data_IF_023666756081
#
_entry.id   IF_023666756081
#
_cell.length_a   1.000
_cell.length_b   1.000
_cell.length_c   1.000
_cell.angle_alpha   90.00
_cell.angle_beta   90.00
_cell.angle_gamma   90.00
#
_symmetry.space_group_name_H-M   'P 1'
#
loop_
_entity.id
_entity.type
_entity.pdbx_description
1 polymer ?
#
# COMPACT_ATOMS: atom_id res chain seq x y z
N UNK A 1 -14.43 34.77 -36.42
CA UNK A 1 -15.70 33.63 -36.33
C UNK A 1 -14.68 32.66 -35.85
N UNK A 2 -14.16 31.82 -35.16
CA UNK A 2 -13.88 31.08 -34.55
C UNK A 2 -14.69 30.19 -33.35
N UNK A 3 -15.85 29.59 -33.55
CA UNK A 3 -16.24 28.74 -32.73
C UNK A 3 -15.88 27.38 -32.17
N UNK A 4 -15.10 27.86 -31.15
CA UNK A 4 -14.59 26.87 -30.34
C UNK A 4 -15.67 25.91 -29.73
N UNK A 5 -15.44 24.78 -30.44
CA UNK A 5 -16.74 23.68 -30.04
C UNK A 5 -15.94 22.73 -28.51
N UNK A 6 -17.27 23.46 -27.72
CA UNK A 6 -16.82 23.19 -26.09
C UNK A 6 -17.31 22.07 -26.13
N UNK A 7 -16.88 20.35 -25.68
CA UNK A 7 -17.49 19.48 -25.47
C UNK A 7 -18.36 19.39 -24.67
N UNK A 8 -19.62 18.38 -24.11
CA UNK A 8 -20.56 18.42 -23.55
C UNK A 8 -20.10 18.21 -22.15
N UNK A 9 -20.18 18.68 -21.40
CA UNK A 9 -19.76 18.67 -19.56
C UNK A 9 -20.86 17.70 -19.74
N UNK A 10 -20.96 16.22 -18.51
CA UNK A 10 -21.45 15.44 -17.98
C UNK A 10 -22.21 15.66 -16.94
N UNK A 11 -23.65 15.66 -16.78
CA UNK A 11 -24.22 16.18 -15.81
C UNK A 11 -23.39 15.92 -14.53
N UNK A 12 -23.39 16.71 -13.48
CA UNK A 12 -22.46 16.39 -12.15
C UNK A 12 -23.39 15.14 -11.48
N UNK A 13 -22.84 14.45 -11.25
CA UNK A 13 -23.39 13.48 -10.22
C UNK A 13 -23.29 14.39 -8.84
N UNK A 14 -24.53 14.55 -8.25
CA UNK A 14 -25.24 14.59 -6.76
C UNK A 14 -24.01 14.40 -5.62
N UNK A 15 -23.09 15.94 -5.74
CA UNK A 15 -21.94 16.26 -4.47
C UNK A 15 -22.35 15.87 -3.25
N UNK A 16 -22.71 15.36 -1.87
CA UNK A 16 -22.72 15.02 -1.13
C UNK A 16 -21.67 15.51 -0.25
N UNK A 17 -21.14 16.74 0.24
CA UNK A 17 -19.88 17.45 0.59
C UNK A 17 -19.30 17.20 2.04
N UNK A 18 -19.60 15.69 2.54
CA UNK A 18 -19.52 15.16 3.83
C UNK A 18 -18.52 14.04 4.17
N UNK A 19 -18.53 12.72 2.97
CA UNK A 19 -17.90 11.61 3.03
C UNK A 19 -17.33 11.22 2.07
N UNK A 20 -17.01 12.15 0.92
CA UNK A 20 -16.12 11.93 -0.01
C UNK A 20 -14.89 11.72 0.02
N UNK A 21 -13.87 10.59 0.08
CA UNK A 21 -12.44 11.25 0.33
C UNK A 21 -11.79 11.07 -0.98
N UNK A 22 -11.69 11.83 -2.51
CA UNK A 22 -11.32 12.04 -3.80
C UNK A 22 -10.23 11.02 -3.35
N UNK A 23 -10.02 10.55 -4.24
CA UNK A 23 -8.67 9.15 -4.70
C UNK A 23 -7.54 9.61 -5.60
N UNK A 24 -6.29 9.66 -5.77
CA UNK A 24 -5.83 10.39 -6.70
C UNK A 24 -5.84 8.60 -7.44
N UNK A 25 -5.38 9.05 -8.98
CA UNK A 25 -5.17 7.88 -9.59
C UNK A 25 -3.69 7.35 -9.86
N UNK A 26 -3.42 6.47 -9.11
CA UNK A 26 -1.33 6.29 -9.14
C UNK A 26 -0.66 6.36 -11.03
N UNK A 27 -1.66 6.22 -11.43
CA UNK A 27 -1.08 6.03 -12.77
C UNK A 27 -0.84 7.45 -13.24
N UNK A 28 -2.06 8.32 -13.59
CA UNK A 28 -2.19 9.57 -14.37
C UNK A 28 -2.37 10.39 -13.32
N UNK A 29 -2.62 10.53 -12.12
CA UNK A 29 -3.02 11.56 -11.05
C UNK A 29 -4.60 12.06 -11.17
N UNK A 30 -5.48 11.44 -12.32
CA UNK A 30 -7.04 11.64 -12.11
C UNK A 30 -7.59 12.21 -10.66
N UNK A 31 -8.41 13.15 -10.37
CA UNK A 31 -9.13 12.45 -9.03
C UNK A 31 -10.27 11.62 -9.63
N UNK A 32 -10.60 10.90 -8.59
CA UNK A 32 -11.46 9.77 -9.06
C UNK A 32 -12.44 9.73 -7.75
N UNK A 33 -13.83 9.15 -7.64
CA UNK A 33 -14.27 9.49 -6.72
C UNK A 33 -13.99 8.51 -5.93
N UNK A 34 -14.22 7.97 -4.43
CA UNK A 34 -13.81 6.86 -3.66
C UNK A 34 -14.62 5.50 -3.71
N UNK A 35 -15.39 5.57 -4.61
CA UNK A 35 -16.48 4.55 -5.04
C UNK A 35 -16.13 4.05 -6.69
N UNK A 36 -15.04 4.43 -7.24
CA UNK A 36 -14.44 4.17 -8.07
C UNK A 36 -13.49 3.24 -8.16
N UNK A 37 -13.60 2.20 -8.99
CA UNK A 37 -13.13 0.68 -9.05
C UNK A 37 -11.81 1.23 -9.89
N UNK A 38 -11.68 1.47 -11.25
CA UNK A 38 -11.16 2.26 -11.67
C UNK A 38 -11.18 3.65 -12.20
N UNK A 39 -10.02 3.77 -12.64
CA UNK A 39 -10.19 5.39 -13.06
C UNK A 39 -10.69 6.19 -14.58
N UNK A 40 -11.39 6.91 -14.73
CA UNK A 40 -12.45 7.42 -15.10
C UNK A 40 -11.58 8.30 -16.19
N UNK A 41 -9.98 8.77 -16.72
CA UNK A 41 -9.54 8.89 -17.58
C UNK A 41 -8.72 7.86 -18.29
N UNK A 42 -7.49 7.28 -17.47
CA UNK A 42 -6.81 6.03 -18.02
C UNK A 42 -6.91 4.93 -17.78
N UNK A 43 -8.41 4.41 -17.15
CA UNK A 43 -8.65 2.95 -17.08
C UNK A 43 -7.74 1.94 -15.46
N UNK A 44 -6.80 2.88 -15.42
CA UNK A 44 -5.98 1.68 -14.47
C UNK A 44 -7.08 1.68 -13.10
N UNK A 45 -6.86 0.25 -12.43
CA UNK A 45 -7.55 -0.28 -11.28
C UNK A 45 -7.27 0.55 -10.18
N UNK A 46 -8.11 1.72 -9.17
CA UNK A 46 -7.66 2.71 -8.40
C UNK A 46 -7.42 1.71 -6.81
N UNK A 47 -7.59 0.23 -6.94
CA UNK A 47 -7.64 -0.15 -6.18
C UNK A 47 -6.58 -1.88 -6.12
N UNK A 48 -5.66 -2.20 -5.23
CA UNK A 48 -4.77 -3.00 -5.68
C UNK A 48 -6.07 -4.44 -5.85
N UNK A 49 -5.64 -5.43 -7.12
CA UNK A 49 -6.67 -6.53 -7.35
C UNK A 49 -6.26 -7.52 -5.89
N UNK A 50 -6.91 -8.08 -5.02
CA UNK A 50 -7.14 -9.27 -4.78
C UNK A 50 -6.93 -10.34 -5.22
N UNK A 51 -5.77 -10.98 -5.38
CA UNK A 51 -6.02 -12.14 -5.76
C UNK A 51 -5.44 -14.03 -4.90
N UNK A 52 -5.88 -14.80 -5.49
CA UNK A 52 -5.67 -16.04 -4.50
C UNK A 52 -4.63 -16.61 -5.25
N UNK A 53 -3.12 -17.12 -4.54
CA UNK A 53 -2.05 -17.55 -5.38
C UNK A 53 -1.28 -18.39 -4.47
N UNK A 54 -1.40 -19.87 -5.02
CA UNK A 54 -0.24 -20.94 -3.89
C UNK A 54 0.79 -20.10 -3.96
N UNK A 55 1.29 -19.75 -2.25
CA UNK A 55 2.44 -19.54 -2.03
C UNK A 55 3.43 -20.04 -0.74
N UNK A 56 4.76 -20.81 -0.60
CA UNK A 56 5.28 -20.35 0.45
C UNK A 56 5.27 -19.56 1.44
N UNK A 57 5.18 -19.75 2.73
CA UNK A 57 5.59 -18.67 3.76
C UNK A 57 6.47 -19.18 4.79
N UNK A 58 7.37 -18.72 5.43
CA UNK A 58 8.35 -18.88 5.82
C UNK A 58 8.18 -17.96 7.47
N UNK A 59 8.06 -18.57 8.98
CA UNK A 59 8.12 -17.98 9.98
C UNK A 59 9.22 -18.13 10.79
N UNK A 60 9.55 -16.53 11.55
CA UNK A 60 11.07 -17.35 11.71
C UNK A 60 11.05 -16.29 13.38
N UNK A 61 11.12 -17.30 14.35
CA UNK A 61 11.04 -16.68 15.79
C UNK A 61 12.35 -16.36 16.74
N UNK A 62 12.74 -15.77 17.34
CA UNK A 62 13.61 -15.41 18.29
C UNK A 62 13.69 -16.17 19.69
N UNK A 63 14.30 -17.24 20.07
CA UNK A 63 13.92 -18.10 20.99
C UNK A 63 14.33 -17.55 22.51
N UNK A 64 13.15 -16.94 23.45
CA UNK A 64 13.62 -16.43 24.72
C UNK A 64 13.70 -15.27 24.47
N UNK A 65 13.22 -14.94 23.12
CA UNK A 65 13.29 -13.06 23.26
C UNK A 65 12.60 -12.31 24.01
N UNK A 66 11.51 -12.62 24.61
CA UNK A 66 10.33 -12.52 25.40
C UNK A 66 11.03 -12.58 26.76
N UNK A 67 11.07 -13.03 27.47
CA UNK A 67 12.19 -13.37 28.82
C UNK A 67 13.44 -11.89 28.55
N UNK A 68 14.26 -12.15 28.04
CA UNK A 68 15.11 -10.96 27.33
C UNK A 68 14.57 -9.85 27.28
N UNK A 69 13.49 -9.58 26.98
CA UNK A 69 13.03 -7.85 26.57
C UNK A 69 12.08 -7.86 27.41
N UNK A 70 11.87 -8.27 28.36
CA UNK A 70 11.13 -7.46 29.70
C UNK A 70 12.64 -7.15 30.55
N UNK A 71 13.94 -7.97 30.48
CA UNK A 71 15.04 -7.30 31.71
C UNK A 71 15.95 -6.65 31.09
N UNK A 72 15.81 -6.37 29.62
CA UNK A 72 16.85 -5.50 29.42
C UNK A 72 16.04 -4.07 28.80
N UNK A 73 16.89 -2.94 29.04
CA UNK A 73 16.74 -1.54 28.04
C UNK A 73 16.42 -1.52 26.73
N UNK A 74 15.37 -0.72 26.32
CA UNK A 74 15.39 -0.92 24.94
C UNK A 74 16.33 -1.02 23.98
N UNK A 75 17.32 -0.07 24.36
CA UNK A 75 18.41 0.06 23.71
C UNK A 75 19.54 -1.20 23.40
N UNK A 76 19.24 -1.80 24.28
CA UNK A 76 20.15 -3.23 24.20
C UNK A 76 19.79 -3.88 23.88
N UNK A 77 17.80 -4.02 23.92
CA UNK A 77 17.50 -5.30 23.20
C UNK A 77 17.58 -4.62 21.53
N UNK A 78 17.56 -3.44 21.06
CA UNK A 78 17.65 -2.99 20.02
C UNK A 78 19.14 -3.48 19.32
N UNK A 79 20.08 -3.31 20.36
CA UNK A 79 21.81 -3.83 19.70
C UNK A 79 21.34 -4.89 19.85
N UNK A 80 20.94 -5.99 19.76
CA UNK A 80 20.70 -7.25 20.21
C UNK A 80 19.83 -7.64 18.84
N UNK A 81 18.77 -7.48 18.71
CA UNK A 81 17.72 -7.65 17.30
C UNK A 81 18.38 -7.60 16.31
N UNK A 82 18.88 -6.29 15.74
CA UNK A 82 19.82 -5.39 14.64
C UNK A 82 20.14 -6.19 13.86
N UNK A 83 21.26 -6.16 14.52
CA UNK A 83 21.96 -7.58 14.06
C UNK A 83 21.41 -9.10 13.28
N UNK A 84 20.52 -9.81 14.55
CA UNK A 84 19.71 -10.82 14.18
C UNK A 84 18.85 -10.70 12.70
N UNK A 85 18.28 -9.39 12.91
CA UNK A 85 17.22 -9.44 11.26
C UNK A 85 18.46 -9.15 10.18
N UNK A 86 19.37 -8.64 10.06
CA UNK A 86 20.33 -8.16 8.97
C UNK A 86 20.42 -9.69 8.49
N UNK A 87 20.83 -10.13 9.78
CA UNK A 87 21.30 -11.82 9.35
C UNK A 87 20.12 -12.75 8.30
N UNK A 88 18.93 -12.56 9.03
CA UNK A 88 17.41 -13.19 8.21
C UNK A 88 17.66 -12.46 7.55
N UNK A 89 17.43 -11.31 7.01
CA UNK A 89 16.92 -10.44 5.73
C UNK A 89 17.59 -11.34 4.80
N UNK A 90 19.43 -11.09 4.70
CA UNK A 90 20.14 -11.85 3.85
C UNK A 90 20.35 -12.89 3.26
N UNK A 91 20.11 -14.14 4.31
CA UNK A 91 19.36 -15.01 4.02
C UNK A 91 18.13 -15.33 2.91
N UNK A 92 17.42 -14.40 3.42
CA UNK A 92 15.90 -14.32 2.81
C UNK A 92 15.96 -14.09 1.30
N UNK A 93 16.82 -12.47 1.28
CA UNK A 93 17.09 -12.09 -0.54
C UNK A 93 18.16 -12.93 -0.55
N UNK A 94 19.07 -13.80 -0.33
CA UNK A 94 19.93 -15.05 -0.94
C UNK A 94 18.82 -15.75 -1.84
N UNK A 95 17.92 -16.02 -1.17
CA UNK A 95 16.54 -17.30 -2.17
C UNK A 95 16.05 -16.76 -2.71
N UNK A 96 15.57 -15.38 -3.09
CA UNK A 96 14.78 -14.61 -4.04
C UNK A 96 13.70 -14.64 -2.89
N UNK A 97 13.29 -14.52 -1.64
CA UNK A 97 12.13 -14.61 -1.09
C UNK A 97 12.07 -14.95 0.33
#
# INVERSE_FOLDING_TARGET
MAVGLLAPQRPGTSFDPGTDIRSRCPRCSYQNPSSGRFCGECGAPLRAQCERRQVSVLLVDVSGFTAMSERLDPEAVRAIMDPAFEVIEDAVHTHDG
#
